data_IF_680734055728
#
_entry.id   IF_680734055728
#
_cell.length_a   1.000
_cell.length_b   1.000
_cell.length_c   1.000
_cell.angle_alpha   90.00
_cell.angle_beta   90.00
_cell.angle_gamma   90.00
#
_symmetry.space_group_name_H-M   'P 1'
#
loop_
_entity.id
_entity.type
_entity.pdbx_description
1 polymer ?
#
# COMPACT_ATOMS: atom_id res chain seq x y z
N UNK A 1 29.08 7.82 -3.44
CA UNK A 1 27.99 8.00 -2.14
C UNK A 1 27.28 9.28 -3.22
N UNK A 2 26.11 9.19 -3.16
CA UNK A 2 25.10 10.63 -3.84
C UNK A 2 23.84 10.58 -2.87
N UNK A 3 23.78 11.59 -2.54
CA UNK A 3 22.72 12.05 -1.43
C UNK A 3 21.24 12.91 -2.05
N UNK A 4 20.06 12.55 -2.21
CA UNK A 4 19.46 13.26 -3.06
C UNK A 4 17.91 12.92 -1.72
N UNK A 5 17.43 14.59 -2.16
CA UNK A 5 15.64 13.88 -1.39
C UNK A 5 15.02 13.77 -3.05
N UNK A 6 15.29 13.79 -3.88
CA UNK A 6 14.47 12.75 -4.79
C UNK A 6 14.26 11.76 -5.24
N UNK A 7 13.42 10.71 -4.93
CA UNK A 7 13.41 9.57 -5.34
C UNK A 7 13.56 8.99 -6.47
N UNK A 8 13.42 9.85 -7.35
CA UNK A 8 13.24 9.65 -9.17
C UNK A 8 14.69 9.40 -9.24
N UNK A 9 15.47 9.88 -8.61
CA UNK A 9 16.89 9.96 -9.11
C UNK A 9 17.55 8.76 -8.70
N UNK A 10 17.22 8.90 -7.32
CA UNK A 10 17.98 7.80 -6.27
C UNK A 10 17.70 6.37 -7.26
N UNK A 11 16.52 6.29 -7.23
CA UNK A 11 15.42 4.90 -7.93
C UNK A 11 15.79 4.53 -9.13
N UNK A 12 16.67 5.68 -9.35
CA UNK A 12 16.81 5.07 -11.34
C UNK A 12 18.33 5.02 -11.57
N UNK A 13 19.49 5.73 -11.00
CA UNK A 13 20.99 5.36 -10.74
C UNK A 13 21.46 4.96 -10.10
N UNK A 14 20.84 3.99 -8.86
CA UNK A 14 21.93 3.71 -7.53
C UNK A 14 21.17 2.51 -8.06
N UNK A 15 22.20 1.27 -7.56
CA UNK A 15 22.38 0.22 -6.96
C UNK A 15 21.93 -0.61 -6.12
N UNK A 16 22.19 0.28 -4.97
CA UNK A 16 21.44 0.09 -3.21
C UNK A 16 21.19 2.08 -3.38
N UNK A 17 20.25 2.39 -2.48
CA UNK A 17 19.41 2.81 -1.76
C UNK A 17 19.61 2.92 -0.39
N UNK A 18 19.99 3.82 0.32
CA UNK A 18 19.98 3.90 1.80
C UNK A 18 18.01 5.14 2.25
N UNK A 19 17.77 4.72 2.64
CA UNK A 19 16.40 5.53 2.97
C UNK A 19 16.75 5.93 4.53
N UNK A 20 17.02 7.07 5.13
CA UNK A 20 17.10 7.96 5.96
C UNK A 20 15.75 8.52 6.70
N UNK A 21 15.43 8.31 8.12
CA UNK A 21 14.56 9.26 8.36
C UNK A 21 14.63 9.01 10.10
N UNK A 22 14.68 10.66 9.80
CA UNK A 22 15.21 11.61 11.70
C UNK A 22 16.65 10.79 11.73
N UNK A 23 17.57 10.96 11.31
CA UNK A 23 18.64 10.85 11.18
C UNK A 23 19.44 9.60 11.46
N UNK A 24 18.13 8.36 10.76
CA UNK A 24 18.77 6.68 11.25
C UNK A 24 18.00 5.98 9.85
N UNK A 25 18.92 5.63 9.61
CA UNK A 25 18.85 4.49 8.13
C UNK A 25 17.85 3.46 8.22
N UNK A 26 16.63 3.45 7.92
CA UNK A 26 15.40 2.80 7.98
C UNK A 26 15.35 1.53 7.06
N UNK A 27 15.73 1.27 5.72
CA UNK A 27 15.62 0.49 4.73
C UNK A 27 17.02 0.74 4.71
N UNK A 28 17.96 -0.11 3.89
CA UNK A 28 18.90 -0.41 2.69
C UNK A 28 18.43 -1.66 1.97
N UNK A 29 18.71 -1.05 0.42
CA UNK A 29 18.01 -2.34 -0.31
C UNK A 29 18.28 -1.44 -2.08
N UNK A 30 18.03 -2.33 -2.55
CA UNK A 30 17.85 -2.53 -4.22
C UNK A 30 16.57 -1.59 -4.37
N UNK A 31 16.33 -0.53 -5.33
CA UNK A 31 15.26 -0.17 -5.92
C UNK A 31 13.92 -1.17 -5.57
N UNK A 32 13.85 -2.12 -6.53
CA UNK A 32 12.97 -2.96 -6.48
C UNK A 32 13.16 -3.34 -4.84
N UNK A 33 13.53 -3.66 -4.05
CA UNK A 33 13.54 -4.55 -2.83
C UNK A 33 12.69 -3.37 -1.66
N UNK A 34 12.98 -1.74 -1.69
CA UNK A 34 12.58 -0.93 -1.86
C UNK A 34 10.95 -1.09 -1.99
N UNK A 35 10.60 -0.79 -3.02
CA UNK A 35 9.92 -0.52 -3.44
C UNK A 35 8.29 -1.90 -3.30
N UNK A 36 8.85 -3.41 -3.56
CA UNK A 36 8.29 -4.67 -3.48
C UNK A 36 7.88 -5.18 -1.61
N UNK A 37 8.96 -4.71 -1.15
CA UNK A 37 9.09 -5.30 0.57
C UNK A 37 9.64 -4.16 1.16
N UNK A 38 9.03 -2.98 1.56
CA UNK A 38 9.15 -1.95 2.61
C UNK A 38 9.05 -2.57 3.59
N UNK A 39 10.12 -2.27 4.29
CA UNK A 39 10.33 -2.96 5.88
C UNK A 39 9.72 -2.09 7.12
N UNK A 40 9.27 -1.07 6.57
CA UNK A 40 8.99 0.44 7.79
C UNK A 40 7.62 0.91 6.84
N UNK A 41 6.80 1.24 7.35
CA UNK A 41 6.00 2.20 6.68
C UNK A 41 6.17 3.49 6.01
N UNK A 42 7.25 3.84 6.86
CA UNK A 42 7.94 5.14 5.92
C UNK A 42 8.35 5.26 4.95
N UNK A 43 9.25 3.85 5.08
CA UNK A 43 9.92 3.54 3.17
C UNK A 43 8.49 3.07 2.24
N UNK A 44 7.39 2.76 2.21
CA UNK A 44 6.32 2.03 1.84
C UNK A 44 5.29 3.44 1.31
N UNK A 45 5.60 4.28 2.56
CA UNK A 45 4.67 5.67 2.08
C UNK A 45 6.12 6.78 0.94
N UNK A 46 7.31 6.55 1.40
CA UNK A 46 7.89 7.79 0.93
C UNK A 46 8.40 7.45 -0.33
N UNK A 47 8.94 6.03 -0.99
CA UNK A 47 8.76 4.94 -1.75
C UNK A 47 7.68 5.09 -2.53
N UNK A 48 7.38 5.75 -3.73
CA UNK A 48 6.52 5.98 -5.31
C UNK A 48 5.64 7.06 -4.76
N UNK A 49 5.01 7.15 -6.24
CA UNK A 49 4.44 8.42 -6.57
C UNK A 49 2.62 7.70 -6.82
N UNK A 50 1.77 7.78 -6.29
CA UNK A 50 1.27 8.00 -5.23
C UNK A 50 2.08 6.86 -4.00
N UNK A 51 2.43 7.55 -2.44
CA UNK A 51 2.94 6.46 -1.92
C UNK A 51 1.95 5.48 -1.06
N UNK A 52 2.44 3.84 -0.77
CA UNK A 52 1.88 3.35 -0.58
C UNK A 52 0.26 3.48 0.46
N UNK A 53 -0.74 2.53 0.34
CA UNK A 53 -1.81 2.83 0.96
C UNK A 53 -1.97 2.27 2.49
N UNK A 54 -1.51 2.90 2.98
CA UNK A 54 -1.32 2.57 4.95
C UNK A 54 -2.88 2.37 5.85
N UNK A 55 -3.59 1.63 6.08
CA UNK A 55 -4.98 1.23 7.04
C UNK A 55 -4.70 0.78 7.97
N UNK A 56 -5.43 0.77 8.85
CA UNK A 56 -5.37 0.84 10.17
C UNK A 56 -6.73 -0.62 10.62
N UNK A 57 -5.77 -1.02 11.14
CA UNK A 57 -6.75 -2.79 10.90
C UNK A 57 -6.60 -3.68 11.68
N UNK A 58 -7.39 -4.34 11.87
CA UNK A 58 -7.45 -5.78 12.80
C UNK A 58 -7.05 -6.94 11.76
N UNK A 59 -5.71 -7.89 12.25
CA UNK A 59 -5.76 -9.11 11.44
C UNK A 59 -6.18 -10.21 12.66
N UNK A 60 -6.36 -11.42 11.66
CA UNK A 60 -6.80 -12.47 11.90
C UNK A 60 -6.42 -13.71 11.18
N UNK A 61 -5.67 -14.59 11.70
CA UNK A 61 -5.05 -15.25 10.47
C UNK A 61 -4.64 -14.74 9.13
N UNK A 62 -5.70 -14.92 8.05
CA UNK A 62 -4.99 -14.25 6.72
C UNK A 62 -6.20 -13.57 6.32
N UNK A 63 -6.95 -13.04 7.48
CA UNK A 63 -7.61 -11.91 6.96
C UNK A 63 -7.77 -10.42 7.64
N UNK A 64 -7.93 -9.14 6.96
CA UNK A 64 -7.25 -8.00 7.48
C UNK A 64 -8.98 -7.61 7.15
N UNK A 65 -9.32 -6.90 9.00
CA UNK A 65 -10.32 -5.92 8.58
C UNK A 65 -10.62 -4.31 9.63
N UNK A 66 -10.93 -3.75 8.08
CA UNK A 66 -10.76 -2.20 8.32
C UNK A 66 -11.65 -1.53 8.18
N UNK A 67 -12.26 -1.31 9.39
CA UNK A 67 -13.54 -0.57 9.83
C UNK A 67 -14.69 -2.24 9.82
N UNK A 68 -15.33 -1.38 9.10
CA UNK A 68 -16.85 -2.93 8.36
C UNK A 68 -16.52 -3.74 7.40
N UNK A 69 -15.07 -3.53 6.74
CA UNK A 69 -14.32 -4.01 5.35
C UNK A 69 -13.61 -5.22 5.65
N UNK A 70 -13.61 -6.12 5.36
CA UNK A 70 -13.20 -7.77 5.36
C UNK A 70 -12.39 -7.98 3.80
N UNK A 71 -10.73 -7.97 3.59
CA UNK A 71 -10.28 -8.24 2.95
C UNK A 71 -9.32 -9.31 3.33
N UNK A 72 -9.03 -10.26 1.71
CA UNK A 72 -7.73 -11.83 2.22
C UNK A 72 -6.44 -10.82 1.86
N UNK A 73 -5.34 -11.42 2.97
CA UNK A 73 -4.30 -10.67 2.73
C UNK A 73 -3.22 -11.90 2.20
N UNK A 74 -1.96 -11.84 1.61
CA UNK A 74 -1.10 -13.23 0.80
C UNK A 74 -0.53 -13.79 2.06
N UNK A 75 -0.61 -13.68 3.19
CA UNK A 75 -0.09 -14.52 4.39
C UNK A 75 -0.79 -14.91 5.28
N UNK A 76 -0.13 -15.70 5.93
CA UNK A 76 -1.15 -16.34 7.56
C UNK A 76 -0.51 -15.51 8.43
N UNK A 77 -1.10 -14.57 9.67
CA UNK A 77 -0.12 -14.08 10.75
C UNK A 77 -0.82 -14.75 11.83
N UNK A 78 -0.21 -16.20 12.94
CA UNK A 78 -0.85 -16.60 13.41
C UNK A 78 -1.17 -15.52 14.78
N UNK A 79 0.12 -14.98 15.01
CA UNK A 79 0.38 -14.24 16.21
C UNK A 79 0.64 -12.97 15.72
N UNK A 80 0.32 -11.61 16.57
CA UNK A 80 0.84 -10.57 16.25
C UNK A 80 1.76 -10.04 17.29
N UNK A 81 2.52 -8.79 17.56
CA UNK A 81 3.05 -8.43 18.74
C UNK A 81 2.35 -7.48 19.39
N UNK A 82 1.95 -7.52 20.51
CA UNK A 82 0.34 -7.17 21.24
C UNK A 82 0.43 -5.73 21.44
N UNK A 83 1.81 -4.97 21.51
CA UNK A 83 2.00 -3.74 21.37
C UNK A 83 2.31 -2.71 19.78
N UNK A 84 1.48 -1.43 19.84
CA UNK A 84 1.76 -1.54 18.62
C UNK A 84 0.72 -1.23 17.83
N UNK A 85 0.57 -0.05 17.26
CA UNK A 85 -0.63 -0.08 16.31
C UNK A 85 -0.30 -0.56 14.98
N UNK A 86 -1.51 -1.82 14.24
CA UNK A 86 -1.43 -2.69 13.47
C UNK A 86 -2.44 -1.61 11.70
N UNK A 87 -1.62 -1.67 11.03
CA UNK A 87 -1.75 -1.46 9.93
C UNK A 87 -1.35 -2.90 8.60
N UNK A 88 -2.22 -2.50 7.48
CA UNK A 88 -1.77 -2.85 6.31
C UNK A 88 -1.53 -1.90 5.31
N UNK A 89 -0.51 -2.17 4.70
CA UNK A 89 0.24 -1.65 3.21
C UNK A 89 -0.21 -2.29 2.08
N UNK A 90 -0.46 -1.78 1.19
CA UNK A 90 -0.58 -2.00 -0.01
C UNK A 90 -0.54 -1.20 -1.14
N UNK A 91 0.34 -1.06 -2.31
CA UNK A 91 0.49 0.03 -3.00
C UNK A 91 -0.58 -0.01 -3.88
N UNK A 92 -0.83 1.40 -4.56
CA UNK A 92 -1.98 1.94 -5.38
C UNK A 92 -2.21 1.16 -6.77
N UNK A 93 -0.96 0.41 -7.19
CA UNK A 93 -0.71 -0.36 -8.56
C UNK A 93 -1.35 -1.80 -7.96
N UNK A 94 -1.82 -1.96 -6.56
CA UNK A 94 -2.56 -3.33 -6.24
C UNK A 94 -3.98 -2.93 -5.71
N UNK A 95 -4.54 -2.01 -5.78
CA UNK A 95 -5.62 -1.85 -5.73
C UNK A 95 -6.47 -1.04 -6.73
N UNK A 96 -7.41 -2.31 -7.53
CA UNK A 96 -7.88 -1.71 -8.82
C UNK A 96 -9.17 -1.77 -8.29
N UNK A 97 -9.56 -0.55 -9.51
CA UNK A 97 -11.46 -0.14 -8.70
C UNK A 97 -12.01 -0.90 -10.02
N UNK A 98 -12.80 -1.57 -9.64
CA UNK A 98 -14.25 -2.77 -10.19
C UNK A 98 -15.97 -2.10 -10.10
N UNK A 99 -16.87 -2.99 -10.82
CA UNK A 99 -18.05 -2.84 -10.77
C UNK A 99 -18.06 -4.41 -10.27
N UNK A 100 -17.75 -4.99 -10.39
CA UNK A 100 -17.90 -6.47 -9.41
C UNK A 100 -17.73 -6.69 -8.14
N UNK A 101 -17.24 -7.68 -7.80
CA UNK A 101 -16.98 -7.92 -6.39
C UNK A 101 -16.23 -8.08 -6.06
N UNK A 102 -15.60 -7.02 -4.55
CA UNK A 102 -14.50 -6.23 -4.20
C UNK A 102 -14.98 -5.35 -2.96
N UNK A 103 -14.32 -4.29 -1.95
CA UNK A 103 -14.37 -3.43 -0.87
C UNK A 103 -15.50 -2.68 -1.63
N UNK A 104 -16.86 -2.00 -0.70
CA UNK A 104 -17.28 -0.93 -1.22
C UNK A 104 -16.48 0.87 -0.49
N UNK A 105 -16.72 1.23 -1.95
CA UNK A 105 -15.44 2.85 -1.96
C UNK A 105 -16.88 3.58 -2.26
N UNK A 106 -16.45 5.31 -1.91
CA UNK A 106 -16.55 6.47 -1.65
C UNK A 106 -15.54 7.34 -3.01
N UNK A 107 -16.35 7.04 -4.27
CA UNK A 107 -14.92 8.14 -5.26
C UNK A 107 -15.09 9.25 -4.97
N UNK A 108 -14.15 10.00 -4.15
CA UNK A 108 -13.69 11.44 -4.07
C UNK A 108 -13.18 12.09 -4.85
N UNK A 109 -12.10 11.68 -5.73
CA UNK A 109 -11.50 12.18 -7.11
C UNK A 109 -10.38 11.29 -7.73
N UNK A 110 -10.72 11.41 -9.21
CA UNK A 110 -10.26 10.80 -10.18
C UNK A 110 -9.09 11.87 -10.79
N UNK A 111 -7.68 11.62 -11.00
CA UNK A 111 -6.47 11.93 -11.61
C UNK A 111 -6.12 11.14 -12.79
N UNK A 112 -5.96 11.85 -13.61
CA UNK A 112 -5.54 11.66 -15.08
C UNK A 112 -3.93 11.49 -15.62
N UNK A 113 -2.99 10.77 -15.89
CA UNK A 113 -2.15 10.88 -15.74
C UNK A 113 -1.70 10.68 -16.97
N UNK A 114 -2.02 10.79 -17.69
CA UNK A 114 -2.08 9.96 -19.34
C UNK A 114 -2.13 8.60 -19.85
N UNK A 115 -0.74 8.31 -18.89
CA UNK A 115 -0.78 6.69 -19.18
C UNK A 115 -1.24 5.60 -18.10
N UNK A 116 -2.12 6.03 -17.03
CA UNK A 116 -2.92 5.88 -15.92
C UNK A 116 -3.88 6.66 -15.33
N UNK A 117 -5.06 6.23 -15.09
CA UNK A 117 -5.94 6.69 -13.90
C UNK A 117 -5.73 6.76 -12.93
N UNK A 118 -5.78 7.32 -12.08
CA UNK A 118 -6.19 6.77 -10.22
C UNK A 118 -7.29 7.27 -9.68
N UNK A 119 -8.03 6.89 -8.95
CA UNK A 119 -9.05 7.09 -8.20
C UNK A 119 -8.82 7.56 -6.38
N UNK A 120 -9.32 8.23 -6.08
CA UNK A 120 -8.95 8.76 -4.60
C UNK A 120 -10.03 7.83 -4.04
N UNK A 121 -10.07 7.27 -3.41
CA UNK A 121 -11.60 6.88 -2.75
C UNK A 121 -11.36 6.39 -1.08
N UNK A 122 -12.63 6.47 -0.69
CA UNK A 122 -12.55 6.48 0.64
C UNK A 122 -13.12 5.12 0.70
N UNK A 123 -12.66 4.32 1.89
CA UNK A 123 -13.13 2.94 2.37
C UNK A 123 -13.58 3.25 4.21
N UNK A 124 -15.13 3.74 4.10
CA UNK A 124 -15.12 3.60 5.67
C UNK A 124 -14.38 4.90 5.67
N UNK A 125 -14.02 5.24 6.87
CA UNK A 125 -13.14 6.89 7.53
C UNK A 125 -12.06 6.80 6.86
N UNK A 126 -11.06 5.33 6.00
CA UNK A 126 -9.94 5.83 5.58
C UNK A 126 -9.36 6.25 4.02
N UNK A 127 -8.72 7.05 3.97
CA UNK A 127 -8.40 7.01 2.62
C UNK A 127 -7.20 6.48 1.53
N UNK A 128 -7.78 5.94 0.47
CA UNK A 128 -6.83 4.89 -0.51
C UNK A 128 -6.49 5.52 -2.05
N UNK A 129 -5.72 5.23 -2.82
CA UNK A 129 -6.04 5.83 -3.51
C UNK A 129 -5.65 4.40 -4.76
N UNK A 130 -6.38 4.00 -5.88
CA UNK A 130 -6.33 2.57 -6.64
C UNK A 130 -6.55 3.02 -7.97
N UNK A 131 -6.00 2.09 -8.70
CA UNK A 131 -6.01 2.50 -10.27
C UNK A 131 -7.58 2.14 -10.67
N UNK A 132 -7.78 3.17 -12.20
CA UNK A 132 -8.93 2.91 -12.58
C UNK A 132 -8.22 2.01 -14.23
N UNK A 133 -8.89 0.72 -14.32
CA UNK A 133 -9.13 0.26 -15.39
C UNK A 133 -9.25 1.18 -16.88
N UNK A 134 -8.46 0.67 -17.50
CA UNK A 134 -9.05 1.14 -19.10
C UNK A 134 -10.17 1.06 -19.23
N UNK A 135 -10.81 0.09 -19.53
CA UNK A 135 -11.82 -0.26 -19.87
C UNK A 135 -13.26 0.42 -18.81
N UNK A 136 -12.79 0.76 -18.05
CA UNK A 136 -13.86 1.67 -16.84
C UNK A 136 -14.23 3.08 -17.67
N UNK A 137 -14.53 3.29 -18.94
CA UNK A 137 -14.49 4.88 -19.28
C UNK A 137 -15.44 5.97 -18.21
N UNK A 138 -16.23 5.48 -17.24
CA UNK A 138 -16.74 6.37 -16.44
C UNK A 138 -16.80 5.42 -15.01
N UNK A 139 -16.03 6.41 -13.91
CA UNK A 139 -16.42 5.89 -12.69
C UNK A 139 -17.39 6.85 -12.17
N UNK A 140 -18.29 6.21 -11.13
CA UNK A 140 -19.85 6.38 -10.36
C UNK A 140 -18.89 6.84 -9.20
N UNK A 141 -19.56 7.34 -8.29
CA UNK A 141 -19.55 7.89 -7.19
C UNK A 141 -19.27 6.72 -5.83
N UNK A 142 -20.08 5.51 -6.08
CA UNK A 142 -19.77 4.26 -5.51
C UNK A 142 -19.46 3.72 -6.94
N UNK A 143 -18.47 2.59 -6.21
CA UNK A 143 -17.66 1.97 -6.57
C UNK A 143 -16.90 0.73 -5.61
N UNK A 144 -16.53 -0.81 -6.14
CA UNK A 144 -15.95 -1.51 -5.43
C UNK A 144 -14.20 -1.25 -5.61
N UNK A 145 -13.72 -1.93 -4.79
CA UNK A 145 -11.65 -2.03 -5.22
C UNK A 145 -11.76 -3.65 -4.66
N UNK A 146 -10.95 -3.92 -5.56
CA UNK A 146 -10.15 -5.48 -5.59
C UNK A 146 -8.77 -4.62 -5.03
N UNK A 147 -8.33 -5.39 -4.11
CA UNK A 147 -7.17 -5.60 -3.47
C UNK A 147 -6.20 -7.16 -3.87
N UNK A 148 -5.09 -6.59 -4.34
CA UNK A 148 -4.23 -7.73 -4.50
C UNK A 148 -3.65 -8.89 -3.48
N UNK A 149 -3.66 -9.94 -2.76
CA UNK A 149 -3.66 -9.97 -1.53
C UNK A 149 -2.19 -10.27 -1.73
N UNK A 150 -1.51 -11.00 -2.75
CA UNK A 150 0.05 -11.01 -2.69
C UNK A 150 0.67 -10.09 -2.27
N UNK A 151 0.02 -8.85 -2.42
CA UNK A 151 0.90 -7.65 -2.08
C UNK A 151 0.39 -6.81 -1.15
N UNK A 152 -0.19 -7.42 -0.41
CA UNK A 152 -0.62 -7.18 1.01
C UNK A 152 0.54 -7.02 2.08
N UNK A 153 0.46 -6.26 2.62
CA UNK A 153 2.17 -6.29 3.81
C UNK A 153 1.99 -5.77 5.36
N UNK A 154 1.51 -6.63 6.17
CA UNK A 154 1.03 -6.12 7.51
C UNK A 154 2.29 -5.44 8.61
N UNK A 155 2.41 -4.20 9.34
CA UNK A 155 2.92 -3.44 9.87
C UNK A 155 2.66 -3.72 11.33
N UNK A 156 3.38 -3.85 12.29
CA UNK A 156 3.13 -3.15 13.81
C UNK A 156 4.07 -1.98 14.66
N UNK A 157 3.61 -1.28 14.65
CA UNK A 157 4.49 -0.11 15.25
C UNK A 157 5.18 0.46 14.32
N UNK A 158 4.91 0.55 13.51
CA UNK A 158 5.16 0.63 11.99
C UNK A 158 6.48 -0.21 11.27
N UNK A 159 7.08 -1.31 11.34
CA UNK A 159 7.74 -2.33 11.49
C UNK A 159 7.19 -3.77 10.28
N UNK A 160 7.37 -4.09 9.48
CA UNK A 160 6.83 -5.17 8.69
C UNK A 160 7.12 -6.00 9.54
N UNK A 161 5.63 -7.27 9.60
CA UNK A 161 5.88 -8.44 10.26
C UNK A 161 6.03 -9.42 9.01
N UNK A 162 6.42 -10.72 9.04
CA UNK A 162 6.48 -11.59 8.38
C UNK A 162 5.54 -12.45 8.44
N UNK A 163 4.40 -12.99 7.56
CA UNK A 163 3.40 -13.65 7.45
C UNK A 163 4.16 -15.18 7.49
N UNK A 164 3.43 -16.39 7.68
CA UNK A 164 3.74 -17.38 7.06
C UNK A 164 2.81 -17.69 5.80
N UNK A 165 2.94 -18.72 4.66
CA UNK A 165 2.76 -18.74 4.21
C UNK A 165 1.62 -19.22 3.94
N UNK A 166 0.13 -18.73 3.14
CA UNK A 166 -0.90 -19.58 3.25
C UNK A 166 -1.10 -20.39 2.93
#
# INVERSE_FOLDING_TARGET
IYVTHDQIEALTFADKVVVMNDGKAVQIGTPAELFDRPEHTFVGYFIGSPGMNLLPARISGSRALVDESEFQLGAVYPSLPKDGAIQVGVRPEYVTLTAGVGLPVQVRRIADLGRKRLAYVSLGAHQMVATVPPDMASVGDRVNVSIDPAHTHVYVADVRVQGAAA
#
